data_IF_393035916924
#
_entry.id   IF_393035916924
#
_cell.length_a   1.000
_cell.length_b   1.000
_cell.length_c   1.000
_cell.angle_alpha   90.00
_cell.angle_beta   90.00
_cell.angle_gamma   90.00
#
_symmetry.space_group_name_H-M   'P 1'
#
loop_
_entity.id
_entity.type
_entity.pdbx_description
1 polymer ?
#
# COMPACT_ATOMS: atom_id res chain seq x y z
N UNK A 1 -40.95 7.10 -3.94
CA UNK A 1 -39.33 6.59 -4.04
C UNK A 1 -40.29 5.50 -2.30
N UNK A 2 -39.94 4.32 -3.27
CA UNK A 2 -39.55 3.17 -2.25
C UNK A 2 -38.93 3.16 -1.06
N UNK A 3 -38.91 2.62 0.23
CA UNK A 3 -37.24 2.68 1.03
C UNK A 3 -36.44 1.85 0.02
N UNK A 4 -36.43 1.08 -1.00
CA UNK A 4 -35.41 0.31 -1.90
C UNK A 4 -34.93 1.09 -2.60
N UNK A 5 -35.49 2.36 -3.10
CA UNK A 5 -34.81 3.40 -4.17
C UNK A 5 -34.33 4.16 -3.00
N UNK A 6 -34.57 4.18 -1.99
CA UNK A 6 -33.08 5.44 -0.80
C UNK A 6 -32.48 4.42 -0.94
N UNK A 7 -32.48 3.25 -0.52
CA UNK A 7 -31.52 2.31 0.04
C UNK A 7 -30.45 2.71 -0.72
N UNK A 8 -30.56 2.05 -2.33
CA UNK A 8 -30.03 1.63 -3.78
C UNK A 8 -29.74 3.43 -3.52
N UNK A 9 -30.33 4.47 -3.62
CA UNK A 9 -29.78 5.46 -3.77
C UNK A 9 -28.30 5.93 -2.85
N UNK A 10 -28.49 5.94 -1.52
CA UNK A 10 -27.55 5.66 -0.36
C UNK A 10 -26.25 4.99 -0.55
N UNK A 11 -26.40 3.36 -1.03
CA UNK A 11 -25.52 2.55 -1.50
C UNK A 11 -24.47 3.56 -2.44
N UNK A 12 -25.32 3.66 -3.79
CA UNK A 12 -24.57 4.52 -4.78
C UNK A 12 -23.67 5.47 -4.34
N UNK A 13 -24.62 6.35 -3.47
CA UNK A 13 -23.65 7.25 -2.77
C UNK A 13 -22.76 7.35 -2.27
N UNK A 14 -22.36 6.12 -1.42
CA UNK A 14 -21.12 5.58 -0.73
C UNK A 14 -20.34 5.19 -1.37
N UNK A 15 -20.28 5.26 -3.35
CA UNK A 15 -19.21 4.98 -4.18
C UNK A 15 -18.32 5.63 -4.39
N UNK A 16 -16.96 5.60 -4.36
CA UNK A 16 -16.27 6.63 -4.90
C UNK A 16 -16.53 7.30 -6.53
N UNK A 17 -16.00 8.36 -6.72
CA UNK A 17 -16.34 8.47 -8.26
C UNK A 17 -15.40 8.17 -9.03
N UNK A 18 -15.67 8.27 -10.17
CA UNK A 18 -14.84 7.23 -11.09
C UNK A 18 -13.30 8.29 -11.75
N UNK A 19 -13.74 9.40 -11.68
CA UNK A 19 -12.78 10.11 -11.45
C UNK A 19 -11.69 9.91 -10.19
N UNK A 20 -11.91 9.77 -8.90
CA UNK A 20 -11.17 9.14 -7.52
C UNK A 20 -10.23 8.03 -8.28
N UNK A 21 -11.29 7.43 -8.26
CA UNK A 21 -11.08 5.62 -8.90
C UNK A 21 -9.97 5.90 -9.97
N UNK A 22 -9.62 6.61 -10.87
CA UNK A 22 -9.15 6.60 -12.11
C UNK A 22 -7.57 7.46 -11.70
N UNK A 23 -7.45 8.30 -10.81
CA UNK A 23 -6.47 8.75 -9.79
C UNK A 23 -6.13 8.50 -9.44
N UNK A 24 -6.98 7.33 -8.60
CA UNK A 24 -6.18 6.23 -7.40
C UNK A 24 -5.08 5.09 -8.45
N UNK A 25 -5.81 4.74 -9.29
CA UNK A 25 -5.36 3.22 -10.01
C UNK A 25 -4.26 4.30 -11.33
N UNK A 26 -4.37 5.33 -11.25
CA UNK A 26 -2.82 6.09 -12.11
C UNK A 26 -1.86 6.29 -10.93
N UNK A 27 -1.85 6.34 -9.82
CA UNK A 27 -0.96 6.88 -8.34
C UNK A 27 -0.84 5.38 -8.36
N UNK A 28 -1.16 4.56 -8.08
CA UNK A 28 -0.79 3.03 -7.77
C UNK A 28 -0.12 2.91 -8.72
N UNK A 29 -0.13 2.70 -9.86
CA UNK A 29 1.15 2.54 -11.47
C UNK A 29 2.20 3.03 -10.87
N UNK A 30 2.17 4.15 -10.72
CA UNK A 30 3.34 4.87 -10.79
C UNK A 30 4.52 4.82 -9.28
N UNK A 31 3.54 4.49 -8.26
CA UNK A 31 3.93 4.17 -7.10
C UNK A 31 4.60 2.18 -7.39
N UNK A 32 4.00 1.56 -8.24
CA UNK A 32 4.26 0.59 -8.53
C UNK A 32 5.24 0.66 -9.44
N UNK A 33 5.57 1.28 -10.52
CA UNK A 33 6.81 0.98 -11.47
C UNK A 33 7.85 1.45 -10.52
N UNK A 34 8.05 2.82 -10.05
CA UNK A 34 8.71 3.21 -8.98
C UNK A 34 10.06 2.47 -8.24
N UNK A 35 9.19 1.39 -7.17
CA UNK A 35 9.58 0.32 -6.86
C UNK A 35 10.20 -0.56 -7.68
N UNK A 36 9.59 -0.87 -8.30
CA UNK A 36 10.06 -1.79 -9.45
C UNK A 36 11.27 -1.30 -10.16
N UNK A 37 11.30 0.03 -10.57
CA UNK A 37 12.64 0.38 -11.11
C UNK A 37 13.54 -0.04 -9.97
N UNK A 38 13.18 0.38 -9.03
CA UNK A 38 14.55 0.68 -7.82
C UNK A 38 14.77 -0.88 -7.42
N UNK A 39 13.77 -1.36 -7.20
CA UNK A 39 14.62 -2.78 -6.71
C UNK A 39 14.49 -4.28 -7.84
N UNK A 40 14.14 -4.05 -8.65
CA UNK A 40 13.98 -4.86 -9.94
C UNK A 40 14.46 -4.79 -10.92
N UNK A 41 14.75 -3.59 -11.55
CA UNK A 41 15.40 -2.81 -12.65
C UNK A 41 14.10 -3.06 -14.05
N UNK A 42 13.06 -2.90 -13.27
CA UNK A 42 11.70 -3.54 -14.05
C UNK A 42 11.02 -2.26 -14.46
N UNK A 43 10.24 -1.73 -15.26
CA UNK A 43 9.21 -0.63 -15.30
C UNK A 43 7.88 -1.08 -15.25
N UNK A 44 7.58 -2.26 -14.78
CA UNK A 44 6.07 -3.05 -14.60
C UNK A 44 5.39 -2.08 -13.81
N UNK A 45 4.19 -1.82 -14.09
CA UNK A 45 3.06 -0.64 -13.34
C UNK A 45 2.37 -1.69 -12.28
N UNK A 46 2.07 -2.88 -12.63
CA UNK A 46 1.14 -3.76 -12.38
C UNK A 46 2.05 -5.19 -11.46
N UNK A 47 3.31 -5.81 -11.75
CA UNK A 47 3.76 -6.05 -11.01
C UNK A 47 4.34 -6.32 -9.68
N UNK A 48 4.79 -6.89 -8.91
CA UNK A 48 5.05 -6.85 -7.44
C UNK A 48 4.33 -6.05 -6.13
N UNK A 49 2.68 -5.55 -6.86
CA UNK A 49 2.10 -5.17 -5.86
C UNK A 49 0.57 -5.68 -5.72
N UNK A 50 0.02 -4.94 -5.05
CA UNK A 50 -1.56 -5.29 -4.82
C UNK A 50 -1.83 -4.40 -3.67
N UNK A 51 -3.27 -4.08 -3.87
CA UNK A 51 -4.63 -3.14 -2.92
C UNK A 51 -4.57 -4.29 -2.20
N UNK A 52 -4.45 -3.60 -0.74
CA UNK A 52 -4.58 -4.11 0.62
C UNK A 52 -5.93 -3.83 1.46
N UNK A 53 -6.54 -4.34 2.84
CA UNK A 53 -7.40 -3.41 3.24
C UNK A 53 -8.75 -3.25 3.26
N UNK A 54 -9.23 -2.13 2.87
CA UNK A 54 -10.46 -2.03 2.65
C UNK A 54 -10.77 -1.82 1.28
N UNK A 55 -9.80 -0.85 0.53
CA UNK A 55 -9.66 -0.77 -0.71
C UNK A 55 -9.66 -1.93 -1.72
N UNK A 56 -8.35 -3.31 -1.18
CA UNK A 56 -8.55 -4.37 -2.09
C UNK A 56 -9.78 -5.11 -1.41
N UNK A 57 -10.92 -4.89 -1.00
CA UNK A 57 -12.14 -5.85 -0.29
C UNK A 57 -12.89 -5.54 -1.25
N UNK A 58 -12.94 -4.18 -1.78
CA UNK A 58 -13.72 -3.21 -2.16
C UNK A 58 -15.01 -2.62 -1.48
N UNK A 59 -14.62 -2.70 0.50
CA UNK A 59 -15.61 -1.39 0.82
C UNK A 59 -14.90 -0.81 1.47
N UNK A 60 -13.51 0.31 0.86
CA UNK A 60 -13.20 1.90 0.88
C UNK A 60 -14.80 2.64 0.57
N UNK A 61 -14.76 3.43 1.00
CA UNK A 61 -15.63 4.67 0.35
C UNK A 61 -14.65 6.10 0.44
N UNK A 62 -13.73 6.41 1.27
CA UNK A 62 -12.61 7.34 1.50
C UNK A 62 -11.72 7.09 0.36
N UNK A 63 -11.02 8.41 -0.09
CA UNK A 63 -10.12 8.52 -0.75
C UNK A 63 -8.83 8.60 0.32
N UNK A 64 -8.94 8.69 1.34
CA UNK A 64 -8.04 8.49 2.07
C UNK A 64 -7.14 6.69 2.68
N UNK A 65 -5.90 6.78 3.25
CA UNK A 65 -5.72 5.56 3.90
C UNK A 65 -5.75 4.32 2.29
N UNK A 66 -5.65 4.35 1.16
CA UNK A 66 -5.86 3.30 0.09
C UNK A 66 -4.47 2.37 0.79
N UNK A 67 -4.41 1.41 1.59
CA UNK A 67 -3.51 0.30 1.96
C UNK A 67 -2.95 0.03 0.22
N UNK A 68 -1.66 -0.10 0.10
CA UNK A 68 -1.17 -1.04 -0.56
C UNK A 68 0.21 -1.74 -0.40
N UNK A 69 0.03 -2.62 -0.55
CA UNK A 69 1.57 -3.90 -0.51
C UNK A 69 2.34 -4.07 -1.56
N UNK A 70 3.30 -3.55 -1.41
CA UNK A 70 4.60 -3.65 -2.55
C UNK A 70 5.77 -5.05 -2.05
N UNK A 71 5.43 -5.52 -2.96
CA UNK A 71 6.62 -7.12 -2.71
C UNK A 71 8.11 -6.65 -2.89
N UNK A 72 9.38 -6.35 -1.83
CA UNK A 72 10.67 -6.03 -2.20
C UNK A 72 11.46 -7.72 -2.57
N UNK A 73 12.14 -7.68 -3.26
CA UNK A 73 13.31 -9.13 -3.53
C UNK A 73 14.08 -9.34 -1.92
N UNK A 74 13.42 -10.84 -1.24
CA UNK A 74 14.25 -11.27 -0.67
C UNK A 74 15.89 -10.87 0.16
N UNK A 75 17.00 -10.53 -0.81
CA UNK A 75 18.28 -9.69 -0.90
C UNK A 75 17.76 -8.55 0.07
N UNK A 76 16.82 -7.54 -0.41
CA UNK A 76 16.50 -6.41 0.75
C UNK A 76 16.07 -6.49 2.25
N UNK A 77 15.17 -8.20 2.13
CA UNK A 77 14.71 -8.98 3.71
C UNK A 77 16.59 -8.56 4.23
N UNK A 78 17.28 -9.20 3.83
CA UNK A 78 18.37 -10.20 4.24
C UNK A 78 19.56 -8.70 4.63
N UNK A 79 19.50 -7.54 3.78
CA UNK A 79 20.22 -6.59 3.80
C UNK A 79 19.75 -5.42 5.67
N UNK A 80 18.49 -5.98 5.65
CA UNK A 80 17.88 -4.74 6.55
C UNK A 80 17.48 -5.95 8.34
N UNK A 81 17.55 -7.11 7.74
CA UNK A 81 17.57 -8.01 8.81
C UNK A 81 18.74 -7.92 9.63
N UNK A 82 20.00 -7.98 8.57
CA UNK A 82 20.94 -7.98 9.51
C UNK A 82 21.78 -6.90 10.22
N UNK A 83 20.72 -5.73 10.59
CA UNK A 83 21.16 -4.11 11.75
C UNK A 83 21.07 -5.12 12.86
N UNK A 84 21.89 -4.83 13.84
CA UNK A 84 22.12 -5.10 15.10
C UNK A 84 20.67 -3.97 15.83
N UNK A 85 19.77 -2.95 14.83
CA UNK A 85 18.74 -2.64 15.52
C UNK A 85 18.02 -1.59 14.71
N UNK A 86 16.82 -1.28 14.66
CA UNK A 86 16.57 -0.13 13.70
C UNK A 86 16.28 -0.46 12.19
N UNK A 87 16.86 -2.07 11.89
CA UNK A 87 16.52 -2.10 10.22
C UNK A 87 15.50 -1.89 9.71
N UNK A 88 14.47 -2.24 10.48
CA UNK A 88 12.81 -2.20 10.20
C UNK A 88 12.69 -0.22 9.37
N UNK A 89 13.14 0.40 10.46
CA UNK A 89 12.68 1.92 10.28
C UNK A 89 13.93 2.54 9.05
N UNK A 90 14.98 1.64 9.43
CA UNK A 90 15.65 1.75 8.12
C UNK A 90 15.25 1.36 6.56
N UNK A 91 14.51 0.01 6.51
CA UNK A 91 14.07 0.10 5.41
C UNK A 91 12.69 0.50 5.18
N UNK A 92 12.11 1.11 5.94
CA UNK A 92 11.04 2.74 5.68
C UNK A 92 11.20 3.57 5.04
N UNK A 93 12.85 4.34 5.85
CA UNK A 93 13.24 5.18 4.93
C UNK A 93 13.94 5.10 3.84
N UNK A 94 14.70 3.96 3.51
CA UNK A 94 15.32 3.99 2.09
C UNK A 94 13.93 3.58 0.90
N UNK A 95 12.56 3.03 1.11
CA UNK A 95 11.92 2.52 0.39
C UNK A 95 11.06 3.63 0.06
N UNK A 96 10.78 5.02 1.50
CA UNK A 96 10.43 6.53 1.42
C UNK A 96 11.12 7.36 0.18
N UNK A 97 12.38 7.19 0.57
CA UNK A 97 13.61 8.04 -0.47
C UNK A 97 13.52 7.72 -1.87
N UNK A 98 13.11 6.33 -2.16
CA UNK A 98 13.07 5.93 -3.42
C UNK A 98 11.43 6.47 -3.79
N UNK A 99 10.31 6.54 -3.18
CA UNK A 99 9.15 7.07 -3.50
C UNK A 99 9.11 8.83 -3.88
N UNK A 100 10.19 9.52 -2.94
CA UNK A 100 10.37 10.85 -2.91
C UNK A 100 11.24 10.96 -4.53
N UNK A 101 11.96 10.31 -4.97
CA UNK A 101 12.38 10.30 -6.43
C UNK A 101 10.69 10.61 -7.81
N UNK A 102 9.92 10.38 -7.06
CA UNK A 102 8.69 10.21 -8.29
C UNK A 102 7.72 11.52 -7.43
N UNK A 103 7.20 11.33 -6.01
CA UNK A 103 6.23 11.92 -5.53
C UNK A 103 7.33 13.33 -4.22
N UNK A 104 8.12 14.33 -5.13
CA UNK A 104 9.43 15.09 -3.92
C UNK A 104 8.55 16.05 -3.42
N UNK A 105 6.79 16.50 -3.77
CA UNK A 105 6.06 17.29 -3.50
C UNK A 105 5.18 17.05 -2.12
N UNK A 106 4.71 15.97 -2.20
CA UNK A 106 3.59 15.26 -1.59
C UNK A 106 4.30 14.98 -0.06
N UNK A 107 3.68 14.77 1.09
CA UNK A 107 4.21 14.74 2.40
C UNK A 107 4.46 13.32 2.87
N UNK A 108 5.57 12.81 2.83
CA UNK A 108 5.57 11.40 3.10
C UNK A 108 6.40 11.17 4.23
N UNK A 109 6.11 10.13 5.42
CA UNK A 109 5.98 9.80 6.70
C UNK A 109 5.87 8.29 6.46
N UNK A 110 7.71 7.81 7.35
CA UNK A 110 7.65 6.41 7.47
C UNK A 110 7.42 6.24 8.63
N UNK A 111 6.18 5.29 9.59
CA UNK A 111 6.45 5.42 10.91
C UNK A 111 5.79 4.20 11.03
N UNK A 112 5.74 3.30 11.99
CA UNK A 112 4.65 1.95 12.32
C UNK A 112 5.21 1.09 11.64
N UNK A 113 4.17 0.81 10.46
CA UNK A 113 4.02 -0.13 9.77
C UNK A 113 4.36 0.42 7.88
N UNK A 114 4.30 1.64 8.00
CA UNK A 114 4.20 2.02 6.31
C UNK A 114 4.63 3.65 6.37
N UNK A 115 5.00 3.21 4.45
CA UNK A 115 4.90 4.85 4.00
C UNK A 115 3.91 5.83 3.53
N UNK A 116 3.38 6.45 4.45
CA UNK A 116 2.24 7.67 4.23
C UNK A 116 2.78 7.96 2.86
N UNK A 117 1.59 8.26 1.56
CA UNK A 117 1.84 9.43 0.93
C UNK A 117 0.74 10.14 0.95
N UNK A 118 0.86 11.85 1.03
CA UNK A 118 -0.23 12.75 1.01
C UNK A 118 -0.77 13.31 0.38
N UNK A 119 -1.37 13.65 -1.16
CA UNK A 119 -1.54 14.49 -1.99
C UNK A 119 -2.64 15.37 -1.53
N UNK A 120 -2.14 16.74 -2.53
CA UNK A 120 -2.46 17.93 -1.90
C UNK A 120 -4.61 17.77 -2.24
N UNK A 121 -4.98 16.67 -3.28
CA UNK A 121 -6.42 16.76 -3.49
C UNK A 121 -7.14 15.54 -2.76
N UNK A 122 -6.90 15.08 -1.22
CA UNK A 122 -7.58 14.82 -0.23
C UNK A 122 -7.15 12.69 -0.79
N UNK A 123 -6.31 12.69 -1.86
CA UNK A 123 -6.24 11.16 -1.59
C UNK A 123 -4.94 11.43 -0.97
N UNK A 124 -4.82 9.25 -0.28
CA UNK A 124 -3.60 9.51 0.41
C UNK A 124 -3.44 7.94 0.22
N UNK A 125 -2.35 7.53 0.13
CA UNK A 125 -1.89 5.67 0.32
C UNK A 125 -1.02 5.34 1.27
N UNK A 126 -0.76 4.62 1.98
CA UNK A 126 -0.46 3.29 3.22
C UNK A 126 0.25 2.85 2.03
N UNK A 127 1.69 2.49 2.15
CA UNK A 127 2.32 1.61 1.23
C UNK A 127 3.21 0.78 2.35
N UNK A 128 3.32 -0.99 2.19
CA UNK A 128 3.50 -1.51 3.19
C UNK A 128 4.46 -2.00 2.41
N UNK A 129 5.68 -1.98 2.44
CA UNK A 129 7.07 -2.96 1.77
C UNK A 129 6.85 -3.91 2.89
N UNK A 130 6.71 -5.43 1.59
CA UNK A 130 6.50 -6.84 2.22
C UNK A 130 7.71 -7.68 1.65
N UNK A 131 7.47 -9.04 2.48
CA UNK A 131 8.43 -9.61 1.72
C UNK A 131 7.40 -11.01 1.43
N UNK A 132 7.54 -11.81 0.81
CA UNK A 132 6.81 -13.27 0.36
C UNK A 132 7.70 -14.59 1.35
N UNK A 133 7.04 -15.27 1.88
CA UNK A 133 7.65 -16.00 2.75
C UNK A 133 7.19 -17.18 2.10
N UNK A 134 7.72 -18.41 2.15
CA UNK A 134 7.42 -19.96 1.53
C UNK A 134 5.91 -20.09 2.48
N UNK A 135 5.23 -20.50 1.11
CA UNK A 135 3.38 -20.57 2.07
C UNK A 135 2.80 -19.63 1.75
N UNK A 136 3.51 -18.42 0.49
CA UNK A 136 2.51 -17.52 0.50
C UNK A 136 2.27 -16.41 1.71
N UNK A 137 2.45 -16.49 2.57
CA UNK A 137 2.18 -15.34 3.74
C UNK A 137 3.25 -13.97 3.17
N UNK A 138 3.15 -13.01 3.57
CA UNK A 138 3.99 -11.40 3.74
C UNK A 138 4.78 -11.43 5.20
N UNK A 139 6.21 -11.04 4.79
CA UNK A 139 6.72 -10.89 5.99
C UNK A 139 6.93 -8.89 6.28
N UNK A 140 7.00 -7.87 6.70
CA UNK A 140 6.71 -7.01 6.81
C UNK A 140 6.98 -6.22 8.14
N UNK A 141 7.77 -4.59 7.93
CA UNK A 141 8.39 -4.34 9.21
C UNK A 141 7.02 -3.01 10.21
N UNK A 142 8.06 -3.58 11.37
CA UNK A 142 7.12 -2.65 12.47
C UNK A 142 8.14 -2.05 12.83
N UNK A 143 8.01 -0.84 13.39
CA UNK A 143 9.01 0.18 13.79
C UNK A 143 8.59 0.54 15.04
N UNK A 144 7.88 0.05 15.68
CA UNK A 144 7.54 0.05 17.27
C UNK A 144 8.33 -0.82 18.22
N UNK A 145 8.30 -0.32 19.23
CA UNK A 145 8.79 -0.83 20.66
C UNK A 145 10.75 -1.26 19.74
N UNK A 146 11.38 -0.71 19.39
CA UNK A 146 12.40 -0.89 18.80
C UNK A 146 12.96 -1.61 17.68
N UNK A 147 11.73 -1.98 16.79
CA UNK A 147 11.41 -2.47 15.27
C UNK A 147 10.92 -4.43 15.70
N UNK A 148 10.84 -5.01 14.66
CA UNK A 148 10.04 -6.33 14.42
C UNK A 148 9.91 -6.68 13.02
N UNK A 149 9.75 -7.63 13.11
CA UNK A 149 9.26 -8.11 11.75
C UNK A 149 7.73 -8.86 12.21
N UNK A 150 6.78 -8.61 11.45
CA UNK A 150 5.67 -9.31 11.51
C UNK A 150 5.02 -10.01 10.42
N UNK A 151 4.11 -11.00 10.25
CA UNK A 151 3.64 -11.33 9.41
C UNK A 151 2.49 -11.58 9.60
N UNK A 152 1.72 -11.53 7.89
CA UNK A 152 0.38 -11.03 7.17
C UNK A 152 0.32 -12.12 6.05
N UNK A 153 -0.92 -12.46 5.97
CA UNK A 153 -1.90 -13.16 4.59
C UNK A 153 -3.00 -12.59 4.70
N UNK A 154 -2.62 -11.61 3.52
CA UNK A 154 -3.42 -10.56 2.79
C UNK A 154 -4.59 -11.35 1.90
N UNK A 155 -3.75 -12.21 1.09
CA UNK A 155 -4.17 -12.76 0.00
C UNK A 155 -5.46 -13.74 0.24
N UNK A 156 -5.40 -14.64 1.78
CA UNK A 156 -6.41 -15.31 2.22
C UNK A 156 -7.57 -14.19 2.79
N UNK A 157 -7.45 -13.38 2.94
CA UNK A 157 -8.27 -12.05 3.28
C UNK A 157 -9.50 -11.23 2.13
N UNK A 158 -8.49 -11.37 1.16
CA UNK A 158 -9.19 -10.63 -0.14
C UNK A 158 -10.66 -11.98 -0.88
N UNK A 159 -11.65 -11.93 0.01
CA UNK A 159 -12.88 -11.81 -0.31
C UNK A 159 -13.96 -11.03 -0.68
N UNK A 160 -13.91 -10.43 -1.96
CA UNK A 160 -14.71 -9.65 -2.21
C UNK A 160 -15.85 -9.66 -1.99
N UNK A 161 -16.70 -8.23 -1.57
CA UNK A 161 -17.88 -8.06 -0.79
C UNK A 161 -18.63 -8.12 -2.06
N UNK A 162 -19.70 -8.92 -2.52
CA UNK A 162 -20.49 -9.28 -3.37
C UNK A 162 -21.99 -8.18 -2.63
N UNK A 163 -21.96 -6.73 -3.10
CA UNK A 163 -22.84 -6.25 -2.64
C UNK A 163 -23.75 -5.63 -3.99
#
# INVERSE_FOLDING_TARGET
MSVSDYFSTFCSNLRMSSDNVNKIQYRYKQITKRINTAYRGSTSETANSFYVGSYGRGTKIWTSDIDVMVQLPYQTYKKFNDYTGNGQSALLQEVKNELEKTYSTSHLNGDGQVIAINFSDGISFEIVPAFINDGGSYTYPDTNNGGSWKSTDPKKKLRPCII
#
